data_IF_186114908996
#
_entry.id   IF_186114908996
#
_cell.length_a   1.000
_cell.length_b   1.000
_cell.length_c   1.000
_cell.angle_alpha   90.00
_cell.angle_beta   90.00
_cell.angle_gamma   90.00
#
_symmetry.space_group_name_H-M   'P 1'
#
loop_
_entity.id
_entity.type
_entity.pdbx_description
1 polymer ?
#
# COMPACT_ATOMS: atom_id res chain seq x y z
N UNK A 1 -19.65 69.09 -49.32
CA UNK A 1 -20.04 68.33 -49.20
C UNK A 1 -19.06 67.17 -48.80
N UNK A 2 -18.43 66.72 -47.82
CA UNK A 2 -17.96 65.96 -47.01
C UNK A 2 -17.37 65.94 -44.78
N UNK A 3 -18.41 65.03 -44.61
CA UNK A 3 -18.31 64.83 -43.32
C UNK A 3 -17.39 63.61 -42.76
N UNK A 4 -16.37 63.70 -42.33
CA UNK A 4 -15.62 62.98 -41.27
C UNK A 4 -15.76 62.54 -40.27
N UNK A 5 -16.56 61.10 -40.18
CA UNK A 5 -17.52 60.05 -39.33
C UNK A 5 -16.01 59.38 -38.53
N UNK A 6 -15.91 60.16 -36.87
CA UNK A 6 -15.06 58.97 -36.12
C UNK A 6 -15.76 58.14 -35.70
N UNK A 7 -14.85 56.93 -35.66
CA UNK A 7 -15.92 55.99 -34.58
C UNK A 7 -14.63 55.41 -33.58
N UNK A 8 -15.35 55.98 -32.57
CA UNK A 8 -15.11 55.83 -31.11
C UNK A 8 -15.37 54.00 -30.54
N UNK A 9 -14.37 53.39 -30.67
CA UNK A 9 -14.53 51.76 -30.50
C UNK A 9 -14.55 52.05 -28.83
N UNK A 10 -15.66 51.80 -27.87
CA UNK A 10 -15.18 51.19 -26.52
C UNK A 10 -15.01 49.75 -26.13
N UNK A 11 -13.65 49.23 -25.70
CA UNK A 11 -13.40 48.48 -25.09
C UNK A 11 -13.87 48.29 -23.96
N UNK A 12 -14.78 47.00 -23.90
CA UNK A 12 -15.43 46.54 -22.52
C UNK A 12 -14.33 45.66 -21.78
N UNK A 13 -13.98 45.61 -20.67
CA UNK A 13 -12.29 45.09 -19.93
C UNK A 13 -13.74 44.19 -19.35
N UNK A 14 -14.14 42.74 -19.39
CA UNK A 14 -14.74 42.07 -18.15
C UNK A 14 -13.39 41.28 -17.71
N UNK A 15 -13.38 41.73 -16.39
CA UNK A 15 -12.28 40.72 -15.66
C UNK A 15 -13.21 39.82 -14.62
N UNK A 16 -12.69 38.76 -15.47
CA UNK A 16 -13.66 37.41 -14.83
C UNK A 16 -12.62 37.19 -13.53
N UNK A 17 -13.35 37.62 -12.33
CA UNK A 17 -12.85 36.64 -11.02
C UNK A 17 -12.97 35.23 -10.71
N UNK A 18 -12.04 34.45 -10.99
CA UNK A 18 -12.30 33.24 -10.82
C UNK A 18 -12.17 32.71 -8.92
N UNK A 19 -13.11 32.15 -8.71
CA UNK A 19 -12.83 32.24 -7.25
C UNK A 19 -11.36 30.81 -6.75
N UNK A 20 -10.76 31.22 -6.69
CA UNK A 20 -9.26 30.64 -5.81
C UNK A 20 -9.74 30.31 -4.70
N UNK A 21 -10.51 28.74 -4.70
CA UNK A 21 -10.94 27.87 -3.25
C UNK A 21 -9.76 26.98 -3.06
N UNK A 22 -8.63 28.03 -2.67
CA UNK A 22 -7.59 27.76 -1.96
C UNK A 22 -7.71 26.87 -0.49
N UNK A 23 -8.60 25.56 -0.35
CA UNK A 23 -8.27 24.72 0.70
C UNK A 23 -7.25 24.72 1.29
N UNK A 24 -6.38 25.24 1.94
CA UNK A 24 -5.67 25.11 2.77
C UNK A 24 -6.40 23.83 3.83
N UNK A 25 -6.25 22.48 3.30
CA UNK A 25 -6.85 21.65 4.67
C UNK A 25 -5.78 21.47 5.46
N UNK A 26 -5.45 21.95 6.56
CA UNK A 26 -4.81 21.65 7.52
C UNK A 26 -4.11 20.06 7.48
N UNK A 27 -2.79 20.13 6.65
CA UNK A 27 -2.63 18.49 6.89
C UNK A 27 -2.21 18.55 8.16
N UNK A 28 -3.35 17.18 8.49
CA UNK A 28 -3.15 16.56 9.75
C UNK A 28 -1.77 16.11 10.59
N UNK A 29 -1.18 16.48 11.75
CA UNK A 29 -0.09 16.31 12.38
C UNK A 29 0.43 14.87 12.54
N UNK A 30 -1.43 14.15 12.74
CA UNK A 30 -0.78 12.95 13.02
C UNK A 30 -1.66 12.18 12.09
N UNK A 31 -1.24 10.88 11.52
CA UNK A 31 -1.94 9.96 10.91
C UNK A 31 -1.68 8.66 11.44
N UNK A 32 -3.34 8.24 11.46
CA UNK A 32 -3.36 6.84 12.46
C UNK A 32 -3.52 5.94 11.12
N UNK A 33 -2.42 4.74 10.51
CA UNK A 33 -2.58 4.23 9.06
C UNK A 33 -2.86 2.80 9.73
N UNK A 34 -3.80 2.27 9.33
CA UNK A 34 -3.18 0.59 9.44
C UNK A 34 -3.28 -0.09 8.01
N UNK A 35 -2.35 -0.94 8.53
CA UNK A 35 -1.57 -1.94 7.51
C UNK A 35 -2.30 -3.45 7.59
N UNK A 36 -3.02 -3.70 6.01
CA UNK A 36 -3.87 -5.03 6.79
C UNK A 36 -3.57 -6.08 5.19
N UNK A 37 -2.51 -6.61 5.56
CA UNK A 37 -2.41 -7.82 4.70
C UNK A 37 -1.29 -8.97 5.20
N UNK A 38 -0.17 -9.33 4.59
CA UNK A 38 0.45 -10.86 4.63
C UNK A 38 1.75 -10.73 5.22
N UNK A 39 2.22 -11.69 4.06
CA UNK A 39 4.00 -11.73 4.02
C UNK A 39 4.37 -10.44 3.09
N UNK A 40 3.96 -10.10 1.99
CA UNK A 40 4.12 -8.84 1.33
C UNK A 40 4.46 -7.77 1.88
N UNK A 41 3.38 -7.51 3.13
CA UNK A 41 3.76 -6.85 3.84
C UNK A 41 4.20 -6.72 5.37
N UNK A 42 4.62 -8.36 5.73
CA UNK A 42 5.42 -8.36 6.86
C UNK A 42 6.87 -7.95 6.49
N UNK A 43 7.15 -8.57 5.12
CA UNK A 43 8.51 -8.75 5.29
C UNK A 43 9.57 -7.14 4.89
N UNK A 44 10.82 -7.18 5.17
CA UNK A 44 11.12 -6.51 5.21
C UNK A 44 11.30 -5.17 5.88
N UNK A 45 10.22 -5.39 7.10
CA UNK A 45 9.64 -4.32 8.01
C UNK A 45 9.17 -3.33 6.83
N UNK A 46 7.98 -3.65 5.97
CA UNK A 46 7.69 -2.30 4.54
C UNK A 46 7.43 -1.60 5.06
N UNK A 47 6.13 -1.55 6.15
CA UNK A 47 5.26 -0.21 7.14
C UNK A 47 6.10 0.27 8.05
N UNK A 48 7.03 -0.22 8.43
CA UNK A 48 8.24 0.84 9.36
C UNK A 48 8.81 1.88 8.11
N UNK A 49 9.23 0.98 7.11
CA UNK A 49 9.76 1.67 5.74
C UNK A 49 9.05 3.12 5.25
N UNK A 50 7.61 2.50 5.26
CA UNK A 50 6.67 3.68 4.77
C UNK A 50 6.81 4.89 6.05
N UNK A 51 6.18 4.12 6.93
CA UNK A 51 6.87 5.57 8.31
C UNK A 51 7.93 6.65 8.31
N UNK A 52 9.02 5.60 8.21
CA UNK A 52 10.08 6.64 8.12
C UNK A 52 10.37 7.55 6.61
N UNK A 53 9.73 6.65 5.39
CA UNK A 53 9.74 7.59 4.63
C UNK A 53 8.28 9.15 4.82
N UNK A 54 7.30 8.76 4.95
CA UNK A 54 5.99 9.42 5.83
C UNK A 54 6.76 10.48 6.37
N UNK A 55 7.30 10.47 7.59
CA UNK A 55 7.87 11.47 8.10
C UNK A 55 9.14 12.33 7.46
N UNK A 56 10.06 11.77 7.17
CA UNK A 56 11.25 12.28 6.25
C UNK A 56 10.39 13.30 5.38
N UNK A 57 9.41 12.53 4.42
CA UNK A 57 8.74 13.52 3.17
C UNK A 57 7.84 14.72 3.85
N UNK A 58 7.36 14.81 4.96
CA UNK A 58 6.42 15.83 5.40
C UNK A 58 6.67 15.74 6.82
N UNK A 59 7.60 16.86 6.97
CA UNK A 59 8.23 17.54 8.47
C UNK A 59 7.07 18.06 9.35
N UNK A 60 7.09 17.49 10.59
CA UNK A 60 5.99 17.62 11.49
C UNK A 60 4.58 16.70 11.71
N UNK A 61 5.07 15.89 10.60
CA UNK A 61 4.09 14.64 10.93
C UNK A 61 4.40 13.40 12.00
N UNK A 62 3.62 13.30 12.39
CA UNK A 62 3.08 11.87 13.55
C UNK A 62 2.53 10.88 12.48
N UNK A 63 3.23 9.98 11.66
CA UNK A 63 2.90 8.38 11.08
C UNK A 63 2.70 7.20 12.15
N UNK A 64 1.08 6.92 12.93
CA UNK A 64 1.11 5.82 13.94
C UNK A 64 0.44 4.75 12.96
N UNK A 65 1.90 4.15 12.63
CA UNK A 65 1.32 2.75 12.01
C UNK A 65 0.95 1.57 12.71
N UNK A 66 -0.15 0.91 12.82
CA UNK A 66 -0.42 -0.55 13.33
C UNK A 66 -0.38 -1.69 11.55
N UNK A 67 -0.39 -2.77 11.92
CA UNK A 67 -0.12 -3.64 11.15
C UNK A 67 -1.07 -4.94 11.64
N UNK A 68 -1.97 -5.83 10.90
CA UNK A 68 -2.56 -6.68 11.35
C UNK A 68 -1.97 -7.42 9.64
N UNK A 69 -1.44 -8.61 10.17
CA UNK A 69 -0.63 -9.51 9.47
C UNK A 69 -1.02 -10.87 9.52
N UNK A 70 -1.90 -11.69 8.70
CA UNK A 70 -1.47 -13.28 8.69
C UNK A 70 -1.15 -13.84 7.62
N UNK A 71 0.20 -14.81 8.09
CA UNK A 71 0.77 -15.13 6.26
C UNK A 71 0.04 -15.79 5.25
N UNK A 72 0.11 -15.73 4.22
CA UNK A 72 -0.53 -16.23 3.10
C UNK A 72 -2.40 -16.03 2.86
N UNK A 73 -2.24 -14.76 3.74
CA UNK A 73 -3.53 -14.60 3.69
C UNK A 73 -4.36 -13.36 2.88
N UNK A 74 -5.88 -13.55 2.16
CA UNK A 74 -6.35 -12.66 1.21
C UNK A 74 -7.51 -11.97 2.26
N UNK A 75 -7.58 -10.74 1.45
CA UNK A 75 -8.72 -10.25 2.56
C UNK A 75 -10.40 -11.04 2.91
N UNK A 76 -10.61 -11.87 2.28
CA UNK A 76 -11.82 -12.79 2.76
C UNK A 76 -10.98 -13.67 4.05
N UNK A 77 -10.16 -14.01 3.96
CA UNK A 77 -9.63 -14.54 5.28
C UNK A 77 -9.23 -13.72 6.12
N UNK A 78 -8.65 -12.78 6.15
CA UNK A 78 -8.89 -11.42 6.86
C UNK A 78 -10.43 -10.85 7.75
N UNK A 79 -11.08 -10.92 6.93
CA UNK A 79 -12.77 -11.27 7.44
C UNK A 79 -13.07 -11.87 8.08
N UNK A 80 -12.93 -13.00 7.97
CA UNK A 80 -12.96 -14.27 8.69
C UNK A 80 -12.48 -14.40 10.28
N UNK A 81 -11.31 -13.56 10.18
CA UNK A 81 -10.05 -13.24 11.23
C UNK A 81 -10.52 -12.31 11.85
N UNK A 82 -12.14 -11.62 11.51
CA UNK A 82 -12.31 -10.42 13.05
C UNK A 82 -11.62 -8.89 12.12
N UNK A 83 -11.06 -9.12 10.96
CA UNK A 83 -9.90 -7.95 10.83
C UNK A 83 -11.20 -6.58 10.76
N UNK A 84 -12.06 -7.11 10.13
CA UNK A 84 -13.21 -5.78 10.87
C UNK A 84 -13.58 -4.82 12.00
N UNK A 85 -13.30 -5.76 13.28
CA UNK A 85 -13.59 -5.27 14.17
C UNK A 85 -11.75 -4.15 14.69
N UNK A 86 -10.93 -4.54 14.32
CA UNK A 86 -9.83 -3.53 13.77
C UNK A 86 -10.02 -2.36 13.31
N UNK A 87 -10.76 -2.40 12.09
CA UNK A 87 -11.03 -1.28 11.18
C UNK A 87 -12.04 -0.42 11.93
N UNK A 88 -12.67 -1.13 12.97
CA UNK A 88 -13.96 -0.39 13.43
C UNK A 88 -13.65 0.02 14.97
N UNK A 89 -12.65 -0.30 15.23
CA UNK A 89 -12.34 -0.02 16.59
C UNK A 89 -12.72 1.13 17.39
N UNK A 90 -13.05 2.29 16.61
CA UNK A 90 -13.64 3.17 17.16
C UNK A 90 -14.54 3.47 17.57
N UNK A 91 -15.35 2.57 16.90
CA UNK A 91 -17.22 2.50 16.81
C UNK A 91 -17.34 0.76 17.45
N UNK A 92 -16.56 0.06 17.34
CA UNK A 92 -16.73 -1.37 17.93
C UNK A 92 -17.67 -1.64 19.40
N UNK A 93 -18.40 -2.29 19.48
CA UNK A 93 -19.16 -2.77 20.59
C UNK A 93 -18.80 -3.83 21.68
N UNK A 94 -18.81 -3.88 22.68
CA UNK A 94 -18.33 -5.23 23.32
C UNK A 94 -18.90 -6.42 22.98
N UNK A 95 -20.34 -5.89 22.68
CA UNK A 95 -21.32 -7.05 22.36
C UNK A 95 -20.34 -7.85 20.75
N UNK A 96 -19.95 -6.85 19.84
CA UNK A 96 -19.54 -7.60 18.55
C UNK A 96 -17.98 -8.10 18.74
N UNK A 97 -17.30 -7.49 19.76
CA UNK A 97 -15.62 -8.51 20.28
C UNK A 97 -16.35 -9.65 20.87
N UNK A 98 -17.07 -9.69 21.43
CA UNK A 98 -17.38 -11.09 22.16
C UNK A 98 -17.72 -11.77 21.66
N UNK A 99 -18.80 -11.41 20.64
CA UNK A 99 -19.42 -12.63 19.45
C UNK A 99 -18.28 -12.88 18.48
N UNK A 100 -17.14 -12.17 17.93
CA UNK A 100 -15.89 -12.57 17.20
C UNK A 100 -14.92 -13.60 17.53
N UNK A 101 -14.94 -13.36 19.07
CA UNK A 101 -13.91 -14.07 19.99
C UNK A 101 -14.76 -15.24 19.80
N UNK A 102 -15.88 -15.74 20.64
CA UNK A 102 -16.44 -16.63 20.36
C UNK A 102 -16.44 -17.23 18.72
N UNK A 103 -16.94 -16.80 18.08
CA UNK A 103 -16.62 -17.81 16.66
C UNK A 103 -15.29 -17.62 16.72
N UNK A 104 -14.23 -17.04 16.84
CA UNK A 104 -12.58 -17.57 16.81
C UNK A 104 -12.55 -18.69 17.76
N UNK A 105 -13.06 -18.85 18.70
CA UNK A 105 -12.57 -19.84 19.80
C UNK A 105 -13.05 -21.49 19.07
N UNK A 106 -14.46 -21.40 18.18
CA UNK A 106 -14.49 -22.14 17.28
C UNK A 106 -13.58 -22.71 16.43
N UNK A 107 -13.23 -21.71 15.54
CA UNK A 107 -12.37 -21.63 14.54
C UNK A 107 -10.92 -22.45 15.27
N UNK A 108 -10.64 -21.69 16.32
CA UNK A 108 -9.14 -22.36 16.85
C UNK A 108 -9.00 -23.64 17.75
N UNK A 109 -10.18 -24.07 17.59
CA UNK A 109 -10.10 -25.74 17.90
C UNK A 109 -9.56 -26.59 16.37
N UNK A 110 -9.45 -25.79 15.52
CA UNK A 110 -8.49 -26.47 14.61
C UNK A 110 -7.39 -26.71 14.76
N UNK A 111 -6.79 -27.65 15.11
CA UNK A 111 -5.33 -27.51 15.45
C UNK A 111 -4.27 -27.27 13.88
N UNK A 112 -4.91 -27.38 13.22
CA UNK A 112 -3.99 -27.08 11.74
C UNK A 112 -4.63 -25.09 11.30
N UNK A 113 -5.60 -24.37 11.56
CA UNK A 113 -5.65 -23.49 12.02
C UNK A 113 -4.76 -22.37 12.83
N UNK A 114 -3.84 -22.04 12.47
CA UNK A 114 -2.74 -21.16 13.56
C UNK A 114 -2.90 -20.20 13.45
N UNK A 115 -3.90 -19.46 12.50
CA UNK A 115 -4.11 -17.95 12.34
C UNK A 115 -5.72 -17.97 12.90
N UNK A 116 -6.33 -18.52 13.23
CA UNK A 116 -7.31 -18.51 14.30
C UNK A 116 -7.19 -18.25 15.55
N UNK A 117 -6.12 -18.77 16.06
CA UNK A 117 -5.15 -18.79 17.40
C UNK A 117 -4.88 -17.45 17.50
N UNK A 118 -3.88 -17.08 16.43
CA UNK A 118 -3.16 -15.93 16.33
C UNK A 118 -4.47 -14.44 16.15
N UNK A 119 -5.08 -14.35 15.43
CA UNK A 119 -6.72 -13.89 15.90
C UNK A 119 -7.30 -13.77 16.92
N UNK A 120 -7.61 -14.90 17.21
CA UNK A 120 -8.28 -15.01 18.72
C UNK A 120 -7.45 -14.18 19.46
N UNK A 121 -5.80 -14.84 20.14
CA UNK A 121 -4.98 -13.98 21.00
C UNK A 121 -5.19 -12.36 20.83
N UNK A 122 -5.23 -11.97 19.43
CA UNK A 122 -5.56 -10.32 19.22
C UNK A 122 -6.40 -9.90 19.60
N UNK A 123 -7.85 -10.62 19.18
CA UNK A 123 -9.29 -10.05 19.73
C UNK A 123 -9.24 -10.25 21.58
N UNK A 124 -8.86 -11.42 22.04
CA UNK A 124 -8.65 -11.23 23.45
C UNK A 124 -8.00 -10.42 24.39
N UNK A 125 -6.60 -9.71 23.55
CA UNK A 125 -6.13 -8.55 23.86
C UNK A 125 -7.02 -7.43 23.45
N UNK A 126 -7.35 -6.92 22.44
CA UNK A 126 -8.24 -5.74 22.48
C UNK A 126 -9.30 -5.50 22.77
N UNK A 127 -10.40 -6.61 23.77
CA UNK A 127 -11.41 -6.44 24.14
C UNK A 127 -11.48 -5.64 25.55
N UNK A 128 -10.22 -5.97 26.42
CA UNK A 128 -9.92 -5.46 27.59
C UNK A 128 -9.17 -3.95 27.45
N UNK A 129 -9.16 -3.83 26.28
CA UNK A 129 -8.58 -2.62 26.12
C UNK A 129 -9.04 -1.30 24.94
N UNK A 130 -10.62 -1.70 24.29
CA UNK A 130 -11.23 -1.14 23.35
C UNK A 130 -11.37 0.29 23.72
N UNK A 131 -11.58 0.71 25.23
CA UNK A 131 -11.89 1.80 24.90
C UNK A 131 -10.77 2.80 25.34
N UNK A 132 -9.88 2.11 25.47
CA UNK A 132 -8.63 3.27 25.43
C UNK A 132 -7.81 2.91 23.92
N UNK A 133 -8.23 2.36 23.16
CA UNK A 133 -8.00 2.13 21.40
C UNK A 133 -9.09 2.64 20.91
N UNK A 134 -9.63 3.38 21.44
CA UNK A 134 -10.90 4.22 20.38
C UNK A 134 -10.05 5.08 19.90
N UNK A 135 -10.05 4.96 18.73
CA UNK A 135 -8.97 5.76 17.39
C UNK A 135 -9.57 5.64 16.31
N UNK A 136 -10.10 6.53 15.57
CA UNK A 136 -10.62 6.46 13.87
C UNK A 136 -8.95 6.21 13.23
N UNK A 137 -8.81 5.63 11.89
CA UNK A 137 -8.05 5.40 11.07
C UNK A 137 -8.21 6.45 10.36
N UNK A 138 -7.05 7.29 9.82
CA UNK A 138 -7.23 8.05 8.53
C UNK A 138 -7.01 7.42 6.93
N UNK A 139 -6.14 6.58 7.29
CA UNK A 139 -5.74 5.72 6.36
C UNK A 139 -5.93 4.03 6.78
N UNK A 140 -6.26 3.48 5.73
CA UNK A 140 -6.52 1.74 5.82
C UNK A 140 -5.53 1.29 4.41
N UNK A 141 -4.51 0.94 4.46
CA UNK A 141 -3.94 -0.15 3.45
C UNK A 141 -4.06 -1.67 3.20
N UNK A 142 -4.61 -1.63 2.22
CA UNK A 142 -5.21 -3.49 2.07
C UNK A 142 -4.61 -3.87 1.21
N UNK A 143 -3.81 -4.71 1.62
CA UNK A 143 -3.73 -6.13 0.50
C UNK A 143 -3.95 -7.57 0.93
N UNK A 144 -4.07 -7.55 -0.24
CA UNK A 144 -4.28 -9.42 -0.47
C UNK A 144 -3.97 -10.18 -0.70
N UNK A 145 -3.87 -11.86 -0.74
CA UNK A 145 -2.98 -12.92 -1.68
C UNK A 145 -3.21 -12.84 -3.29
N UNK A 146 -1.76 -12.38 -3.86
CA UNK A 146 -2.07 -12.90 -5.48
C UNK A 146 -3.13 -11.59 -6.09
N UNK A 147 -3.88 -10.64 -5.35
CA UNK A 147 -5.00 -9.64 -5.36
C UNK A 147 -5.99 -10.47 -5.62
N UNK A 148 -6.13 -11.71 -5.50
CA UNK A 148 -7.07 -12.82 -5.75
C UNK A 148 -8.36 -12.46 -7.15
N UNK A 149 -7.67 -12.09 -8.26
CA UNK A 149 -8.42 -11.55 -9.24
C UNK A 149 -9.43 -12.34 -10.36
N UNK A 150 -9.20 -13.72 -10.02
CA UNK A 150 -10.04 -14.79 -10.56
C UNK A 150 -11.39 -14.88 -10.57
N UNK A 151 -12.22 -15.16 -11.15
CA UNK A 151 -13.52 -15.28 -10.80
C UNK A 151 -14.81 -13.95 -11.23
N UNK A 152 -15.99 -14.33 -11.49
CA UNK A 152 -16.66 -13.06 -11.70
C UNK A 152 -18.10 -12.88 -10.35
N UNK A 153 -18.04 -12.14 -9.37
CA UNK A 153 -16.91 -11.42 -8.68
C UNK A 153 -15.76 -12.06 -8.20
N UNK A 154 -14.21 -11.47 -8.55
CA UNK A 154 -13.51 -11.43 -8.00
C UNK A 154 -13.54 -11.60 -6.69
N UNK A 155 -12.74 -12.68 -5.48
CA UNK A 155 -12.73 -12.80 -4.23
C UNK A 155 -12.07 -10.87 -3.32
N UNK A 156 -11.09 -10.11 -4.25
CA UNK A 156 -10.91 -9.04 -4.25
C UNK A 156 -11.75 -7.84 -4.36
N UNK A 157 -12.50 -8.07 -5.34
CA UNK A 157 -13.88 -7.28 -5.81
C UNK A 157 -14.68 -7.19 -4.87
N UNK A 158 -15.36 -9.04 -3.85
CA UNK A 158 -16.01 -8.54 -3.16
C UNK A 158 -16.08 -8.60 -1.75
N UNK A 159 -14.64 -8.62 -1.58
CA UNK A 159 -13.96 -8.45 0.24
C UNK A 159 -13.38 -7.08 0.38
N UNK A 160 -12.61 -6.56 -0.77
CA UNK A 160 -12.23 -4.77 -0.84
C UNK A 160 -13.01 -3.80 -0.67
N UNK A 161 -14.60 -3.62 -0.99
CA UNK A 161 -15.64 -2.60 -1.16
C UNK A 161 -16.16 -3.04 0.40
N UNK A 162 -16.01 -4.27 1.21
CA UNK A 162 -16.55 -4.61 2.72
C UNK A 162 -15.30 -3.60 3.67
N UNK A 163 -14.53 -3.67 3.51
CA UNK A 163 -13.54 -2.97 3.76
C UNK A 163 -13.43 -1.60 3.84
N UNK A 164 -13.88 -1.17 3.02
CA UNK A 164 -13.84 -0.01 2.66
C UNK A 164 -15.18 1.14 3.26
N UNK A 165 -16.04 0.10 2.83
CA UNK A 165 -17.43 0.71 3.65
C UNK A 165 -17.25 0.94 4.80
N UNK A 166 -16.26 0.27 5.73
CA UNK A 166 -15.54 0.42 7.24
C UNK A 166 -14.91 1.75 6.86
N UNK A 167 -14.19 1.72 6.39
CA UNK A 167 -13.25 2.95 6.37
C UNK A 167 -13.72 4.11 5.95
N UNK A 168 -14.91 3.77 5.07
CA UNK A 168 -15.51 5.70 4.85
C UNK A 168 -16.27 5.49 6.00
N UNK A 169 -17.18 4.96 6.78
CA UNK A 169 -18.07 5.41 7.72
C UNK A 169 -17.26 5.60 8.90
N UNK A 170 -15.66 5.41 8.96
CA UNK A 170 -14.88 7.05 9.73
C UNK A 170 -14.50 7.82 9.36
N UNK A 171 -14.67 8.24 7.80
CA UNK A 171 -13.59 8.86 7.39
C UNK A 171 -12.52 8.80 6.64
N UNK A 172 -11.98 7.19 6.72
CA UNK A 172 -10.51 7.05 6.40
C UNK A 172 -10.16 7.10 4.71
N UNK A 173 -9.49 7.09 4.47
CA UNK A 173 -8.44 6.89 2.57
C UNK A 173 -8.77 5.15 2.81
N UNK A 174 -8.82 5.03 2.14
CA UNK A 174 -8.26 2.96 1.47
C UNK A 174 -7.01 3.39 0.54
N UNK A 175 -6.41 2.57 0.52
CA UNK A 175 -5.08 2.78 -0.23
C UNK A 175 -4.87 1.09 -0.68
N UNK A 176 -5.03 0.93 -2.34
CA UNK A 176 -4.83 -0.68 -2.33
C UNK A 176 -3.33 -0.65 -2.60
N UNK A 177 -3.07 -1.88 -1.68
CA UNK A 177 -1.27 -1.91 -1.90
C UNK A 177 -1.35 -3.39 -2.83
N UNK A 178 -1.49 -3.56 -4.35
CA UNK A 178 -1.50 -4.42 -5.26
C UNK A 178 -0.27 -5.27 -5.23
N UNK A 179 0.05 -6.37 -4.73
CA UNK A 179 1.01 -7.17 -5.12
C UNK A 179 1.31 -7.85 -5.98
N UNK A 180 2.79 -7.69 -6.64
CA UNK A 180 3.19 -8.22 -8.03
C UNK A 180 4.08 -10.09 -8.15
N UNK A 181 3.72 -10.93 -7.05
CA UNK A 181 4.33 -12.20 -7.36
C UNK A 181 4.74 -13.21 -8.70
N UNK A 182 3.82 -12.08 -9.68
CA UNK A 182 3.71 -12.79 -11.05
C UNK A 182 5.18 -12.37 -12.05
N UNK A 183 5.64 -10.89 -11.80
CA UNK A 183 6.19 -10.36 -12.33
C UNK A 183 7.67 -10.10 -11.93
N UNK A 184 8.13 -10.68 -10.87
CA UNK A 184 8.98 -10.92 -10.26
C UNK A 184 10.36 -11.42 -10.95
N UNK A 185 11.33 -10.79 -11.22
CA UNK A 185 12.59 -11.79 -11.99
C UNK A 185 13.93 -12.01 -10.83
N UNK A 186 14.50 -13.24 -10.59
CA UNK A 186 15.28 -13.57 -9.70
C UNK A 186 16.21 -13.31 -10.35
N UNK A 187 16.91 -12.79 -11.57
CA UNK A 187 18.36 -12.35 -12.51
C UNK A 187 17.87 -11.63 -13.18
N UNK A 188 18.66 -10.15 -13.31
CA UNK A 188 19.03 -9.73 -14.62
C UNK A 188 18.11 -9.84 -16.18
N UNK A 189 17.69 -9.14 -16.46
CA UNK A 189 16.60 -9.78 -17.77
C UNK A 189 17.72 -9.30 -18.74
N UNK A 190 17.77 -9.46 -20.09
CA UNK A 190 18.10 -9.33 -21.14
C UNK A 190 16.95 -8.85 -21.95
N UNK A 191 16.45 -9.27 -22.17
CA UNK A 191 14.70 -8.25 -22.82
C UNK A 191 13.72 -7.98 -22.41
N UNK A 192 12.80 -6.86 -22.38
CA UNK A 192 12.17 -6.33 -21.94
C UNK A 192 10.47 -7.53 -21.44
N UNK A 193 10.01 -7.61 -20.30
CA UNK A 193 8.94 -8.29 -20.46
C UNK A 193 7.77 -8.11 -21.19
N UNK A 194 6.74 -8.74 -21.73
CA UNK A 194 5.50 -8.27 -22.46
C UNK A 194 4.47 -7.54 -21.40
N UNK A 195 4.20 -6.31 -21.85
CA UNK A 195 3.70 -5.60 -20.69
C UNK A 195 2.16 -5.84 -21.03
N UNK A 196 1.45 -6.66 -21.55
CA UNK A 196 -0.05 -7.00 -22.48
C UNK A 196 -0.73 -7.42 -20.68
N UNK A 197 -0.21 -8.48 -19.86
CA UNK A 197 -0.34 -8.99 -18.98
C UNK A 197 -0.33 -8.03 -17.90
N UNK A 198 0.44 -7.17 -17.72
CA UNK A 198 0.73 -6.09 -16.52
C UNK A 198 -0.72 -5.23 -16.74
N UNK A 199 -0.60 -4.75 -18.02
CA UNK A 199 -1.28 -3.43 -18.32
C UNK A 199 -3.17 -3.91 -18.15
N UNK A 200 -3.53 -5.36 -18.43
CA UNK A 200 -5.04 -6.34 -18.18
C UNK A 200 -5.05 -6.18 -16.53
N UNK A 201 -4.07 -6.33 -15.50
CA UNK A 201 -4.23 -6.68 -14.48
C UNK A 201 -4.99 -4.87 -13.91
N UNK A 202 -3.48 -3.97 -14.44
CA UNK A 202 -3.90 -2.38 -13.78
C UNK A 202 -5.37 -2.14 -14.21
N UNK A 203 -5.95 -2.29 -15.12
CA UNK A 203 -7.23 -1.80 -15.24
C UNK A 203 -8.51 -2.94 -14.38
N UNK A 204 -8.34 -4.02 -14.26
CA UNK A 204 -8.87 -4.29 -13.26
C UNK A 204 -8.81 -3.71 -11.70
N UNK A 205 -7.35 -3.81 -11.46
CA UNK A 205 -7.12 -2.96 -10.17
C UNK A 205 -7.71 -1.57 -10.14
N UNK A 206 -7.58 -0.66 -11.36
CA UNK A 206 -8.22 1.06 -11.01
C UNK A 206 -9.82 0.67 -11.55
N UNK A 207 -10.15 -0.26 -12.18
CA UNK A 207 -11.57 -0.28 -12.19
C UNK A 207 -11.89 -0.82 -10.76
N UNK A 208 -11.54 -1.46 -9.83
CA UNK A 208 -11.96 -2.26 -8.49
C UNK A 208 -11.57 -0.74 -7.90
N UNK A 209 -10.47 0.48 -7.62
CA UNK A 209 -10.04 1.31 -7.11
C UNK A 209 -10.82 2.77 -7.31
N UNK A 210 -11.17 2.70 -8.46
CA UNK A 210 -12.42 3.82 -8.63
C UNK A 210 -13.97 2.86 -8.06
N UNK A 211 -14.37 2.64 -8.27
CA UNK A 211 -15.62 1.44 -7.46
C UNK A 211 -15.54 2.11 -5.75
N UNK A 212 -14.64 1.45 -5.38
CA UNK A 212 -14.52 1.85 -4.08
C UNK A 212 -13.60 3.45 -3.51
N UNK A 213 -13.57 4.25 -4.38
CA UNK A 213 -12.52 5.65 -4.11
C UNK A 213 -11.39 5.46 -3.53
N UNK A 214 -10.88 4.04 -3.80
CA UNK A 214 -9.25 3.81 -3.32
C UNK A 214 -7.75 4.21 -4.11
N UNK A 215 -7.34 4.95 -3.43
CA UNK A 215 -5.85 5.04 -3.83
C UNK A 215 -4.67 3.82 -4.43
N UNK A 216 -4.07 3.78 -5.22
CA UNK A 216 -3.22 2.32 -5.66
C UNK A 216 -1.93 2.37 -5.51
N UNK A 217 -1.22 1.79 -5.03
CA UNK A 217 0.03 1.18 -5.07
C UNK A 217 0.37 0.04 -6.05
N UNK A 218 0.63 0.36 -7.65
CA UNK A 218 0.15 -0.54 -8.85
C UNK A 218 1.42 -1.26 -8.92
N UNK A 219 2.07 -1.94 -8.09
CA UNK A 219 3.22 -3.20 -7.90
C UNK A 219 3.44 -3.80 -9.28
N UNK A 220 2.67 -4.54 -9.62
CA UNK A 220 2.82 -4.94 -11.33
C UNK A 220 3.48 -3.74 -12.53
N UNK A 221 2.63 -2.79 -12.29
CA UNK A 221 3.07 -1.51 -13.40
C UNK A 221 4.89 -1.18 -12.76
N UNK A 222 5.02 -1.11 -11.72
CA UNK A 222 5.91 -0.38 -11.11
C UNK A 222 7.68 -1.49 -11.78
N UNK A 223 6.84 -2.78 -11.15
CA UNK A 223 8.13 -3.44 -11.54
C UNK A 223 8.20 -4.01 -12.98
N UNK A 224 7.61 -3.71 -13.84
CA UNK A 224 7.81 -3.50 -15.68
C UNK A 224 8.27 -2.65 -15.63
N UNK A 225 8.17 -1.51 -15.48
CA UNK A 225 8.73 -0.26 -15.54
C UNK A 225 10.54 0.00 -15.17
N UNK A 226 10.36 -0.93 -14.25
CA UNK A 226 12.03 -1.45 -13.30
C UNK A 226 12.77 -1.75 -14.33
N UNK A 227 11.79 -2.89 -14.63
CA UNK A 227 12.69 -4.05 -15.35
C UNK A 227 12.91 -3.39 -17.04
N UNK A 228 12.03 -2.38 -17.63
CA UNK A 228 12.92 -1.75 -18.86
C UNK A 228 13.58 -0.61 -18.44
N UNK A 229 13.75 -0.11 -17.45
CA UNK A 229 14.49 0.76 -17.27
C UNK A 229 16.09 0.50 -16.21
N UNK A 230 15.70 -0.57 -15.68
CA UNK A 230 17.15 -1.37 -15.26
C UNK A 230 17.15 -2.47 -14.89
N UNK A 231 16.85 -3.27 -16.06
CA UNK A 231 16.84 -5.01 -16.26
C UNK A 231 18.17 -5.43 -15.61
N UNK A 232 19.04 -4.60 -15.05
CA UNK A 232 20.00 -5.46 -13.62
C UNK A 232 19.33 -5.72 -12.46
N UNK A 233 18.27 -5.08 -11.80
CA UNK A 233 17.97 -5.09 -10.97
C UNK A 233 16.49 -5.96 -10.69
N UNK A 234 17.08 -7.51 -9.77
CA UNK A 234 16.36 -8.59 -9.17
C UNK A 234 15.09 -7.82 -8.22
N UNK A 235 13.94 -8.32 -8.37
CA UNK A 235 12.77 -8.14 -7.64
C UNK A 235 12.47 -9.21 -6.77
N UNK A 236 13.04 -10.51 -6.92
CA UNK A 236 12.99 -11.85 -5.58
C UNK A 236 13.73 -12.08 -5.39
N UNK A 237 14.30 -12.55 -4.32
CA UNK A 237 15.11 -13.60 -4.00
C UNK A 237 15.30 -15.19 -4.94
N UNK A 238 16.88 -15.38 -4.95
CA UNK A 238 16.33 -16.83 -5.89
C UNK A 238 16.60 -17.91 -4.82
N UNK A 239 16.57 -17.88 -3.96
CA UNK A 239 16.46 -19.18 -2.92
C UNK A 239 14.82 -18.92 -2.26
N UNK A 240 14.38 -17.79 -2.30
CA UNK A 240 12.72 -17.43 -1.99
C UNK A 240 11.42 -17.04 -3.08
N UNK A 241 10.45 -17.26 -3.07
CA UNK A 241 10.19 -16.35 -4.42
C UNK A 241 9.21 -15.19 -3.49
N UNK A 242 9.65 -14.84 -2.68
CA UNK A 242 9.30 -13.95 -1.93
C UNK A 242 10.05 -12.55 -2.73
N UNK A 243 9.21 -11.23 -2.27
CA UNK A 243 10.24 -9.70 -2.95
C UNK A 243 11.41 -9.51 -1.83
N UNK A 244 12.53 -9.54 -2.75
CA UNK A 244 13.97 -9.14 -2.18
C UNK A 244 14.24 -7.53 -1.80
N UNK A 245 15.25 -6.94 -1.44
CA UNK A 245 15.49 -5.86 -0.33
C UNK A 245 14.82 -4.43 -1.49
N UNK A 246 15.19 -5.15 -3.14
CA UNK A 246 15.03 -3.88 -3.82
C UNK A 246 13.31 -3.33 -4.46
N UNK A 247 12.67 -4.57 -4.42
CA UNK A 247 10.85 -4.75 -4.50
C UNK A 247 10.24 -4.08 -3.51
N UNK A 248 11.16 -4.41 -2.44
CA UNK A 248 10.59 -3.63 -1.11
C UNK A 248 10.75 -2.43 -0.76
N UNK A 249 11.69 -1.78 -0.87
CA UNK A 249 12.17 0.00 -1.65
C UNK A 249 11.28 0.57 -2.45
N UNK A 250 11.38 -0.24 -3.54
CA UNK A 250 10.31 0.27 -4.90
C UNK A 250 8.75 0.29 -4.23
N UNK A 251 7.94 -0.63 -3.63
CA UNK A 251 6.91 -0.81 -2.95
C UNK A 251 6.96 0.53 -1.49
N UNK A 252 7.87 0.21 -0.60
CA UNK A 252 7.91 1.61 -0.08
C UNK A 252 7.75 3.00 -0.22
N UNK A 253 8.04 2.96 -1.74
CA UNK A 253 8.11 4.53 -2.48
C UNK A 253 6.80 4.65 -3.15
N UNK A 254 6.14 3.08 -3.84
CA UNK A 254 5.47 3.86 -4.22
C UNK A 254 3.91 3.93 -3.59
N UNK A 255 4.02 3.42 -1.84
CA UNK A 255 3.43 3.89 -0.99
C UNK A 255 3.36 5.19 -0.79
N UNK A 256 4.22 5.80 -0.31
CA UNK A 256 4.71 7.22 -0.21
C UNK A 256 3.41 7.63 -1.71
N UNK A 257 4.09 7.58 -2.64
CA UNK A 257 3.38 8.16 -3.44
C UNK A 257 1.77 8.28 -3.75
N UNK A 258 1.17 7.16 -3.10
CA UNK A 258 -0.29 6.66 -3.06
C UNK A 258 -0.60 6.92 -1.90
N UNK A 259 -0.34 7.40 -0.31
CA UNK A 259 -1.06 7.66 0.09
C UNK A 259 -0.70 9.64 0.07
N UNK A 260 0.56 10.10 -0.20
CA UNK A 260 0.77 11.72 0.01
C UNK A 260 0.33 12.29 -1.51
N UNK A 261 0.47 11.70 -2.28
CA UNK A 261 0.18 12.25 -4.31
C UNK A 261 1.26 13.12 -4.59
N UNK A 262 2.61 12.51 -3.79
CA UNK A 262 3.84 13.36 -3.29
C UNK A 262 4.78 12.28 -3.97
N UNK A 263 6.04 12.98 -4.66
CA UNK A 263 7.20 12.50 -5.19
C UNK A 263 7.85 11.73 -3.95
N UNK A 264 8.10 10.18 -4.11
CA UNK A 264 9.52 10.01 -3.01
C UNK A 264 10.95 10.56 -3.70
N UNK A 265 11.41 10.88 -4.58
CA UNK A 265 12.57 11.45 -5.21
C UNK A 265 13.12 12.19 -4.10
N UNK A 266 13.93 12.05 -3.55
CA UNK A 266 14.90 12.69 -2.88
C UNK A 266 14.99 12.79 -1.25
N UNK A 267 13.89 11.86 -1.14
CA UNK A 267 13.95 10.86 0.36
C UNK A 267 14.77 10.22 1.03
N UNK A 268 15.36 10.74 2.00
CA UNK A 268 16.83 10.43 2.64
C UNK A 268 16.65 8.76 3.28
N UNK A 269 15.68 8.17 3.11
CA UNK A 269 15.66 6.61 3.25
C UNK A 269 16.70 5.91 1.79
N UNK A 270 18.03 5.29 3.01
CA UNK A 270 18.84 4.77 1.55
C UNK A 270 19.24 2.87 2.26
N UNK A 271 18.07 2.78 2.98
CA UNK A 271 18.15 1.10 3.60
C UNK A 271 17.27 0.33 3.29
N UNK A 272 17.01 -1.49 3.61
CA UNK A 272 16.18 -1.79 3.47
C UNK A 272 16.61 -3.12 4.23
N UNK A 273 16.08 -3.70 5.62
CA UNK A 273 16.39 -4.73 6.47
C UNK A 273 15.52 -6.15 6.53
N UNK A 274 15.58 -6.89 5.78
CA UNK A 274 14.54 -8.15 5.70
C UNK A 274 14.59 -8.43 7.59
N UNK A 275 13.54 -9.63 7.18
CA UNK A 275 12.91 -10.31 8.88
C UNK A 275 13.21 -11.53 8.71
N UNK A 276 13.27 -12.00 7.92
CA UNK A 276 13.92 -13.52 7.47
C UNK A 276 14.90 -13.92 6.84
N UNK A 277 16.14 -14.72 7.98
CA UNK A 277 17.53 -14.92 8.12
C UNK A 277 17.88 -16.06 6.89
N UNK A 278 18.78 -16.08 7.17
CA UNK A 278 19.38 -17.38 6.05
C UNK A 278 19.27 -18.41 6.82
N UNK A 279 18.46 -19.57 6.35
CA UNK A 279 18.20 -20.81 6.90
C UNK A 279 19.45 -22.35 6.29
N UNK A 280 20.55 -21.81 5.53
CA UNK A 280 21.46 -22.63 5.24
C UNK A 280 22.13 -23.26 6.50
N UNK A 281 23.68 -24.28 6.07
CA UNK A 281 24.09 -24.83 6.80
C UNK A 281 25.39 -24.31 6.76
N UNK A 282 26.18 -23.62 8.04
CA UNK A 282 25.70 -23.11 8.82
C UNK A 282 24.40 -22.14 8.67
N UNK A 283 23.43 -21.89 9.56
CA UNK A 283 22.78 -20.86 9.33
C UNK A 283 23.24 -19.41 9.68
N UNK A 284 23.00 -18.60 9.66
CA UNK A 284 23.45 -17.03 10.12
C UNK A 284 22.41 -15.88 9.41
N UNK A 285 22.05 -15.35 11.05
CA UNK A 285 21.17 -14.38 11.22
C UNK A 285 21.69 -12.74 10.52
N UNK A 286 22.68 -12.52 9.85
CA UNK A 286 23.39 -11.61 9.62
C UNK A 286 22.94 -11.46 8.04
N UNK A 287 22.57 -12.53 7.50
CA UNK A 287 22.33 -12.58 5.85
C UNK A 287 20.77 -13.11 6.02
N UNK A 288 20.58 -12.84 4.60
CA UNK A 288 19.24 -13.24 4.06
C UNK A 288 18.72 -14.17 3.07
N UNK A 289 18.03 -14.55 2.45
CA UNK A 289 17.66 -15.91 1.62
C UNK A 289 18.36 -16.37 1.10
N UNK A 290 19.21 -15.59 0.22
CA UNK A 290 20.25 -15.39 -0.91
C UNK A 290 21.82 -15.31 -0.31
N UNK A 291 21.98 -15.80 1.36
CA UNK A 291 22.75 -15.27 2.15
C UNK A 291 23.93 -14.14 1.59
N UNK A 292 23.19 -13.33 0.87
CA UNK A 292 23.88 -11.84 1.22
C UNK A 292 23.50 -10.60 2.91
N UNK A 293 24.01 -9.49 2.69
CA UNK A 293 23.57 -9.12 3.95
C UNK A 293 22.35 -9.15 4.17
N UNK A 294 21.63 -8.65 5.55
CA UNK A 294 20.72 -8.99 5.97
C UNK A 294 20.22 -7.86 5.76
N UNK A 295 20.73 -6.46 5.30
CA UNK A 295 20.20 -5.09 5.60
C UNK A 295 20.75 -4.68 4.28
N UNK A 296 20.04 -4.25 2.74
CA UNK A 296 20.60 -3.71 1.80
C UNK A 296 21.05 -2.10 2.14
N UNK A 297 21.84 -1.70 1.99
CA UNK A 297 22.03 -0.14 1.59
C UNK A 297 22.09 0.56 -0.16
N UNK A 298 21.20 0.95 -0.38
CA UNK A 298 21.69 1.57 -1.71
C UNK A 298 22.50 3.06 -2.11
N UNK A 299 23.33 2.48 -3.03
CA UNK A 299 23.30 3.61 -4.04
C UNK A 299 23.06 4.65 -3.96
N UNK A 300 23.62 5.97 -4.32
CA UNK A 300 22.63 7.12 -4.41
C UNK A 300 22.37 7.07 -5.89
N UNK A 301 22.86 6.51 -6.30
CA UNK A 301 22.49 6.17 -8.14
C UNK A 301 21.11 5.25 -7.93
N UNK A 302 21.18 4.41 -7.51
CA UNK A 302 19.90 3.12 -7.48
C UNK A 302 18.78 3.45 -6.65
N UNK A 303 19.31 3.98 -5.22
CA UNK A 303 18.30 5.45 -4.80
C UNK A 303 17.81 5.81 -5.21
N UNK A 304 18.17 7.09 -6.18
CA UNK A 304 16.92 7.77 -7.12
C UNK A 304 16.61 6.88 -7.79
N UNK A 305 17.11 6.21 -8.84
CA UNK A 305 16.25 5.50 -9.74
C UNK A 305 15.22 4.61 -9.47
N UNK A 306 15.15 4.01 -8.63
CA UNK A 306 14.19 3.30 -7.85
C UNK A 306 13.16 4.56 -7.67
N UNK A 307 13.08 5.82 -6.63
CA UNK A 307 12.40 6.30 -6.24
C UNK A 307 11.89 7.02 -7.40
N UNK A 308 12.61 7.46 -8.55
CA UNK A 308 11.83 7.83 -10.03
C UNK A 308 11.23 6.69 -10.72
N UNK A 309 11.31 5.47 -10.69
CA UNK A 309 10.78 4.19 -11.53
C UNK A 309 9.27 5.01 -10.86
N UNK A 310 9.20 4.43 -9.33
CA UNK A 310 7.85 4.54 -8.20
C UNK A 310 6.97 5.47 -9.08
N UNK A 311 7.57 6.69 -8.74
CA UNK A 311 6.78 7.70 -9.11
C UNK A 311 6.42 7.92 -10.70
N UNK A 312 6.99 7.82 -11.60
CA UNK A 312 6.56 7.19 -12.77
C UNK A 312 5.81 6.51 -13.08
N UNK A 313 5.74 5.57 -12.72
CA UNK A 313 4.67 4.23 -12.72
C UNK A 313 3.24 4.85 -12.26
N UNK A 314 3.64 5.31 -10.97
CA UNK A 314 2.73 5.42 -10.20
C UNK A 314 1.78 6.83 -10.96
N UNK A 315 2.22 7.95 -11.44
CA UNK A 315 1.82 8.48 -12.52
C UNK A 315 1.21 8.30 -13.44
N UNK A 316 2.08 7.44 -13.91
CA UNK A 316 0.98 6.21 -15.40
C UNK A 316 -0.30 5.72 -14.84
N UNK A 317 -0.18 5.06 -13.35
CA UNK A 317 -1.29 4.23 -13.11
C UNK A 317 -2.59 5.18 -12.94
N UNK A 318 -2.27 6.35 -12.89
CA UNK A 318 -3.46 7.66 -12.30
C UNK A 318 -3.58 7.87 -14.22
N UNK A 319 -3.24 7.37 -15.45
CA UNK A 319 -3.94 7.93 -16.46
C UNK A 319 -4.77 6.41 -16.73
N UNK A 320 -4.49 5.45 -16.11
CA UNK A 320 -4.91 4.28 -16.52
C UNK A 320 -7.00 4.72 -15.86
N UNK A 321 -6.90 5.52 -14.63
CA UNK A 321 -7.47 5.37 -13.81
C UNK A 321 -8.87 6.61 -14.26
#
# INVERSE_FOLDING_TARGET
MTRISHWLSLAALALLTLPTATRAQDEKKTLNVLFIGNSYTARHNLSTVVKAMAEAGNPGLTFNRTDVIYGGRTLKDHWQLGTQNIVSQSTLTKAEAEATIAALEKAAADPKDKYAKSALARHRSLLPNMESNRQPWDIIVLQSYRDDLTGDPTLYAEYAPKFAALAKAQGARVVLYETTPTTQNEKPLTTAPDPAPVLAKERAIAALANRIAASVAPMALVVQRCQEQRPDITHRFINDAHLNQNLAYLTACTLYAAIFEKSPVGLPIDSITDIRTFEGKPADKTKDRDGLPLTRTFSDKDRADLQRISWEAWNEFQKIR
#
